data_IF_835553049108
#
_entry.id   IF_835553049108
#
_cell.length_a   1.000
_cell.length_b   1.000
_cell.length_c   1.000
_cell.angle_alpha   90.00
_cell.angle_beta   90.00
_cell.angle_gamma   90.00
#
_symmetry.space_group_name_H-M   'P 1'
#
loop_
_entity.id
_entity.type
_entity.pdbx_description
1 polymer ?
#
# COMPACT_ATOMS: atom_id res chain seq x y z
N UNK A 1 -35.24 -50.24 -41.28
CA UNK A 1 -34.84 -51.47 -41.31
C UNK A 1 -33.64 -51.78 -39.77
N UNK A 2 -33.88 -52.16 -39.45
CA UNK A 2 -32.69 -52.95 -37.86
C UNK A 2 -32.16 -51.65 -37.13
N UNK A 3 -32.52 -51.27 -36.08
CA UNK A 3 -32.41 -52.28 -34.75
C UNK A 3 -31.95 -53.20 -34.81
N UNK A 4 -31.87 -54.06 -33.77
CA UNK A 4 -31.73 -53.77 -31.42
C UNK A 4 -30.35 -53.97 -31.15
N UNK A 5 -29.91 -54.09 -29.61
CA UNK A 5 -31.08 -53.74 -28.23
C UNK A 5 -29.83 -53.20 -27.92
N UNK A 6 -30.53 -52.05 -26.21
CA UNK A 6 -31.03 -52.26 -25.37
C UNK A 6 -29.65 -53.14 -23.88
N UNK A 7 -30.00 -52.50 -22.89
CA UNK A 7 -29.69 -52.94 -21.65
C UNK A 7 -29.32 -52.90 -20.54
N UNK A 8 -29.83 -51.78 -19.82
CA UNK A 8 -30.85 -51.70 -18.62
C UNK A 8 -30.19 -51.96 -17.24
N UNK A 9 -31.02 -51.29 -16.17
CA UNK A 9 -30.24 -51.63 -14.27
C UNK A 9 -31.15 -52.46 -13.66
N UNK A 10 -30.29 -52.57 -12.16
CA UNK A 10 -31.06 -52.32 -11.45
C UNK A 10 -29.56 -51.51 -10.54
N UNK A 11 -29.76 -50.57 -9.46
CA UNK A 11 -30.71 -50.48 -7.89
C UNK A 11 -30.20 -51.47 -7.30
N UNK A 12 -29.43 -50.70 -6.00
CA UNK A 12 -29.92 -51.06 -4.73
C UNK A 12 -29.68 -49.76 -3.69
N UNK A 13 -29.93 -49.95 -2.61
CA UNK A 13 -30.14 -48.79 -1.87
C UNK A 13 -30.27 -49.19 -0.11
N UNK A 14 -29.87 -48.57 1.02
CA UNK A 14 -30.13 -48.46 2.26
C UNK A 14 -28.96 -47.33 2.79
N UNK A 15 -29.50 -46.77 3.54
CA UNK A 15 -30.56 -46.10 4.53
C UNK A 15 -29.62 -46.25 6.00
N UNK A 16 -29.60 -45.00 6.83
CA UNK A 16 -29.87 -45.23 8.63
C UNK A 16 -28.51 -45.18 8.93
N UNK A 17 -27.76 -44.61 9.68
CA UNK A 17 -28.21 -44.08 11.76
C UNK A 17 -26.86 -42.76 11.26
N UNK A 18 -27.98 -42.00 11.44
CA UNK A 18 -28.05 -40.98 12.98
C UNK A 18 -27.98 -41.24 14.28
N UNK A 19 -27.29 -39.79 14.99
CA UNK A 19 -26.45 -39.00 16.45
C UNK A 19 -25.35 -40.04 17.13
N UNK A 20 -24.65 -38.97 17.72
CA UNK A 20 -24.09 -38.79 18.66
C UNK A 20 -23.64 -37.51 19.24
N UNK A 21 -24.41 -37.55 20.37
CA UNK A 21 -24.26 -36.58 21.21
C UNK A 21 -23.90 -36.51 22.44
N UNK A 22 -22.26 -36.78 23.29
CA UNK A 22 -23.12 -36.45 24.68
C UNK A 22 -21.32 -36.23 25.30
N UNK A 23 -20.62 -35.31 25.61
CA UNK A 23 -20.11 -34.98 27.04
C UNK A 23 -18.59 -35.28 27.04
N UNK A 24 -18.36 -34.75 27.27
CA UNK A 24 -16.81 -34.85 28.33
C UNK A 24 -17.06 -33.65 28.56
N UNK A 25 -17.73 -32.82 30.07
CA UNK A 25 -16.99 -31.77 30.69
C UNK A 25 -17.03 -32.17 32.13
N UNK A 26 -15.33 -31.97 32.22
CA UNK A 26 -14.74 -31.84 33.82
C UNK A 26 -14.17 -30.57 33.85
N UNK A 27 -14.52 -29.43 34.24
CA UNK A 27 -14.29 -28.96 35.97
C UNK A 27 -12.78 -29.45 36.04
N UNK A 28 -12.31 -28.07 35.75
CA UNK A 28 -11.42 -27.52 36.91
C UNK A 28 -11.41 -26.54 37.35
N UNK A 29 -11.93 -25.72 38.65
CA UNK A 29 -12.24 -24.51 38.83
C UNK A 29 -11.59 -24.24 40.26
N UNK A 30 -10.39 -23.35 40.22
CA UNK A 30 -9.63 -22.59 41.32
C UNK A 30 -9.36 -21.18 41.01
N UNK A 31 -9.64 -20.50 41.94
CA UNK A 31 -9.80 -18.90 42.26
C UNK A 31 -9.56 -18.58 43.66
N UNK A 32 -9.63 -17.53 44.52
CA UNK A 32 -7.83 -17.47 44.72
C UNK A 32 -7.83 -17.57 46.18
N UNK A 33 -6.57 -17.72 46.12
CA UNK A 33 -6.20 -17.07 47.73
C UNK A 33 -6.12 -15.83 48.07
N UNK A 34 -6.12 -14.87 49.00
CA UNK A 34 -5.32 -13.52 49.13
C UNK A 34 -4.50 -13.76 50.68
N UNK A 35 -2.97 -13.98 50.15
CA UNK A 35 -2.38 -13.64 51.93
C UNK A 35 -0.41 -13.21 50.61
N UNK A 36 -0.84 -11.62 50.40
CA UNK A 36 0.98 -11.15 50.75
C UNK A 36 0.28 -9.45 50.13
N UNK A 37 -0.39 -8.66 51.18
CA UNK A 37 -0.16 -6.97 50.85
C UNK A 37 -0.19 -6.67 51.92
N UNK A 38 1.07 -6.47 52.57
CA UNK A 38 1.44 -5.93 53.63
C UNK A 38 3.30 -6.23 53.51
N UNK A 39 4.44 -5.63 52.82
CA UNK A 39 5.94 -4.97 53.28
C UNK A 39 6.23 -3.76 52.11
N UNK A 40 7.31 -3.39 52.57
CA UNK A 40 7.94 -2.81 51.18
C UNK A 40 7.32 -1.11 50.92
N UNK A 41 6.06 -0.55 51.73
CA UNK A 41 5.42 1.24 51.40
C UNK A 41 6.54 1.26 52.10
N UNK A 42 7.69 1.48 52.19
CA UNK A 42 9.21 2.77 52.54
C UNK A 42 10.24 2.99 51.83
N UNK A 43 10.99 3.58 50.27
CA UNK A 43 11.35 4.31 50.94
C UNK A 43 11.82 5.39 49.32
N UNK A 44 12.62 6.14 49.57
CA UNK A 44 12.41 7.65 48.62
C UNK A 44 13.40 7.20 47.35
N UNK A 45 12.51 7.92 46.34
CA UNK A 45 13.17 8.22 45.35
C UNK A 45 12.59 9.54 44.22
N UNK A 46 13.03 10.55 44.21
CA UNK A 46 12.05 11.72 43.35
C UNK A 46 12.93 11.51 42.42
N UNK A 47 12.53 11.14 40.91
CA UNK A 47 12.85 11.76 39.68
C UNK A 47 11.51 12.12 38.74
N UNK A 48 11.72 13.09 38.40
CA UNK A 48 10.90 13.76 37.42
C UNK A 48 10.88 13.00 36.05
N UNK A 49 9.65 12.26 35.39
CA UNK A 49 9.78 11.70 34.18
C UNK A 49 10.35 13.08 32.98
N UNK A 50 11.17 12.66 32.42
CA UNK A 50 11.30 13.71 31.18
C UNK A 50 10.80 14.10 30.41
N UNK A 51 9.77 15.40 30.29
CA UNK A 51 8.75 16.02 29.54
C UNK A 51 9.37 16.12 28.16
N UNK A 52 8.84 15.53 27.08
CA UNK A 52 9.70 15.89 25.50
C UNK A 52 9.14 17.12 24.83
N UNK A 53 10.71 17.99 25.15
CA UNK A 53 10.54 19.10 25.01
C UNK A 53 10.52 19.75 23.27
N UNK A 54 9.29 19.49 22.83
CA UNK A 54 9.54 19.50 21.22
C UNK A 54 10.00 21.12 21.09
N UNK A 55 11.00 20.51 20.23
CA UNK A 55 12.21 21.50 19.53
C UNK A 55 11.45 22.87 18.78
N UNK A 56 11.29 24.07 19.25
CA UNK A 56 11.15 25.04 18.74
C UNK A 56 12.23 25.67 17.60
N UNK A 57 12.77 25.38 16.68
CA UNK A 57 13.68 25.84 15.98
C UNK A 57 12.31 25.65 14.50
N UNK A 58 11.71 27.08 14.84
CA UNK A 58 11.30 27.51 13.27
C UNK A 58 12.58 27.79 12.45
N UNK A 59 12.22 27.51 11.05
CA UNK A 59 13.05 28.00 10.18
C UNK A 59 13.32 29.63 10.08
N UNK A 60 14.55 29.76 9.96
CA UNK A 60 15.10 31.37 10.12
C UNK A 60 14.46 32.10 8.65
N UNK A 61 13.51 33.08 9.46
CA UNK A 61 12.98 34.06 8.33
C UNK A 61 13.66 34.05 7.42
N UNK A 62 13.72 34.49 6.23
CA UNK A 62 14.38 35.47 4.81
C UNK A 62 14.54 36.32 5.19
N UNK A 63 15.74 36.90 5.19
CA UNK A 63 15.86 38.47 5.02
C UNK A 63 15.83 38.73 3.50
N UNK A 64 15.22 40.16 4.08
CA UNK A 64 14.58 41.11 2.62
C UNK A 64 15.51 40.66 1.23
N UNK A 65 16.65 41.06 1.35
CA UNK A 65 17.28 40.89 0.40
C UNK A 65 17.44 39.39 -0.27
N UNK A 66 17.66 38.15 0.49
CA UNK A 66 17.05 37.00 0.44
C UNK A 66 16.49 36.74 -0.42
N UNK A 67 14.83 37.26 -0.17
CA UNK A 67 13.36 37.59 -1.01
C UNK A 67 13.39 38.06 -1.76
N UNK A 68 14.53 39.32 -2.05
CA UNK A 68 14.03 39.84 -3.56
C UNK A 68 15.17 38.77 -4.27
N UNK A 69 16.51 38.33 -4.05
CA UNK A 69 16.53 37.57 -4.88
C UNK A 69 16.08 35.99 -5.41
N UNK A 70 15.48 35.77 -4.36
CA UNK A 70 14.61 34.57 -4.64
C UNK A 70 13.44 34.88 -5.85
N UNK A 71 12.66 36.36 -5.68
CA UNK A 71 12.40 36.40 -6.61
C UNK A 71 12.37 37.10 -8.11
N UNK A 72 14.06 37.49 -7.64
CA UNK A 72 14.79 37.78 -9.16
C UNK A 72 15.35 36.76 -10.35
N UNK A 73 14.73 35.40 -9.26
CA UNK A 73 15.63 34.21 -9.91
C UNK A 73 14.01 32.68 -10.47
N UNK A 74 12.60 33.41 -10.03
CA UNK A 74 11.91 32.80 -10.61
C UNK A 74 11.00 32.30 -9.40
N UNK A 75 11.87 31.85 -8.15
CA UNK A 75 11.61 31.39 -7.17
C UNK A 75 11.03 32.29 -5.77
N UNK A 76 10.17 32.90 -6.32
CA UNK A 76 9.16 33.59 -5.86
C UNK A 76 7.98 32.86 -5.53
N UNK A 77 7.47 32.83 -4.15
CA UNK A 77 6.16 31.58 -3.31
C UNK A 77 4.96 32.33 -4.01
N UNK A 78 5.41 30.98 -5.21
CA UNK A 78 3.96 30.70 -5.82
C UNK A 78 2.70 30.13 -4.82
N UNK A 79 2.41 31.23 -3.91
CA UNK A 79 1.06 31.29 -3.70
C UNK A 79 -0.10 30.73 -4.28
N UNK A 80 -0.48 29.79 -3.85
CA UNK A 80 -1.87 29.57 -4.77
C UNK A 80 -2.71 30.77 -5.16
N UNK A 81 -3.65 30.34 -6.19
CA UNK A 81 -4.34 30.88 -6.90
C UNK A 81 -5.53 31.04 -6.16
N UNK A 82 -6.77 31.98 -6.08
CA UNK A 82 -7.85 32.19 -5.39
C UNK A 82 -8.54 30.73 -5.56
N UNK A 83 -8.99 29.71 -6.13
CA UNK A 83 -9.58 28.74 -6.80
C UNK A 83 -8.63 27.48 -6.47
N UNK A 84 -7.24 27.31 -6.51
CA UNK A 84 -6.38 26.78 -5.51
C UNK A 84 -7.16 26.70 -3.64
N UNK A 85 -6.85 28.05 -3.64
CA UNK A 85 -6.68 27.81 -2.19
C UNK A 85 -8.37 27.47 -1.53
N UNK A 86 -9.43 27.97 -2.78
CA UNK A 86 -10.87 27.31 -2.60
C UNK A 86 -11.00 25.95 -2.44
N UNK A 87 -10.40 25.09 -3.16
CA UNK A 87 -10.39 23.59 -3.55
C UNK A 87 -9.71 23.03 -2.11
N UNK A 88 -8.63 23.23 -2.03
CA UNK A 88 -7.84 22.87 -0.39
C UNK A 88 -8.89 23.11 1.22
N UNK A 89 -9.21 24.43 1.13
CA UNK A 89 -9.93 25.08 1.76
C UNK A 89 -11.58 23.92 1.79
N UNK A 90 -12.12 23.64 0.74
CA UNK A 90 -13.52 22.64 0.42
C UNK A 90 -12.55 20.99 1.33
N UNK A 91 -11.56 20.67 0.28
CA UNK A 91 -10.82 19.66 0.62
C UNK A 91 -10.64 19.53 2.25
N UNK A 92 -10.08 20.65 3.18
CA UNK A 92 -10.26 20.25 4.49
C UNK A 92 -11.46 20.42 5.65
N UNK A 93 -12.75 20.42 4.82
CA UNK A 93 -13.72 20.35 5.48
C UNK A 93 -14.23 18.93 5.39
N UNK A 94 -13.70 17.97 4.78
CA UNK A 94 -14.23 16.95 4.65
C UNK A 94 -12.89 15.64 4.84
N UNK A 95 -12.12 16.45 6.15
CA UNK A 95 -10.53 15.74 6.66
C UNK A 95 -11.05 14.71 7.51
N UNK A 96 -10.71 13.49 7.54
CA UNK A 96 -10.83 12.30 8.58
C UNK A 96 -10.64 12.77 9.78
N UNK A 97 -11.29 11.90 10.95
CA UNK A 97 -10.93 11.78 12.31
C UNK A 97 -9.63 11.62 12.74
N UNK A 98 -8.73 10.35 11.47
CA UNK A 98 -7.60 9.98 11.96
C UNK A 98 -7.06 10.04 10.63
N UNK A 99 -5.83 9.85 10.68
CA UNK A 99 -4.79 9.79 9.05
C UNK A 99 -5.67 8.70 9.02
N UNK A 100 -5.25 7.87 7.40
CA UNK A 100 -5.20 6.35 7.17
C UNK A 100 -3.91 6.09 6.80
N UNK A 101 -3.67 5.07 7.37
CA UNK A 101 -2.34 4.78 6.89
C UNK A 101 -2.18 4.12 5.99
N UNK A 102 -1.46 4.11 4.98
CA UNK A 102 -1.59 4.40 3.56
C UNK A 102 -0.37 3.44 3.44
N UNK A 103 -0.64 2.33 2.07
CA UNK A 103 0.76 1.72 1.27
C UNK A 103 0.88 1.81 0.03
N UNK A 104 2.27 2.10 -0.66
CA UNK A 104 2.09 2.33 -1.92
C UNK A 104 3.23 1.41 -2.47
N UNK A 105 2.21 0.78 -4.07
CA UNK A 105 2.90 -0.33 -4.76
C UNK A 105 3.28 0.87 -6.25
N UNK A 106 4.77 0.44 -6.98
CA UNK A 106 4.89 1.98 -7.73
C UNK A 106 6.50 1.04 -8.28
N UNK A 107 6.60 2.11 -9.03
CA UNK A 107 7.96 2.08 -10.41
C UNK A 107 8.12 3.45 -10.69
N UNK A 108 9.18 3.74 -9.44
CA UNK A 108 8.84 5.16 -10.41
C UNK A 108 10.63 5.82 -11.08
N UNK A 109 10.43 6.49 -11.81
CA UNK A 109 11.74 6.86 -12.36
C UNK A 109 11.67 6.25 -14.07
N UNK A 110 10.29 5.81 -14.13
CA UNK A 110 10.05 5.38 -15.89
C UNK A 110 9.64 6.41 -16.11
N UNK A 111 8.66 6.89 -16.00
CA UNK A 111 8.11 8.24 -16.29
C UNK A 111 7.23 9.33 -14.77
N UNK A 112 6.82 10.37 -14.83
CA UNK A 112 6.49 11.46 -13.52
C UNK A 112 5.36 10.77 -12.34
N UNK A 113 4.58 10.24 -12.44
CA UNK A 113 3.34 9.87 -12.26
C UNK A 113 3.34 9.33 -10.69
N UNK A 114 4.57 8.28 -10.60
CA UNK A 114 4.94 8.28 -9.28
C UNK A 114 5.41 9.24 -7.79
N UNK A 115 6.06 10.21 -8.75
CA UNK A 115 6.65 11.23 -7.83
C UNK A 115 5.70 12.68 -7.63
N UNK A 116 4.85 12.48 -8.82
CA UNK A 116 3.82 13.46 -8.51
C UNK A 116 2.81 12.80 -7.24
N UNK A 117 2.46 11.73 -7.34
CA UNK A 117 1.79 10.56 -6.32
C UNK A 117 2.49 10.42 -4.98
N UNK A 118 3.95 11.14 -4.81
CA UNK A 118 4.77 11.26 -3.42
C UNK A 118 4.16 12.49 -3.17
N UNK A 119 3.93 13.46 -4.09
CA UNK A 119 4.56 15.30 -3.92
C UNK A 119 2.84 15.72 -3.46
N UNK A 120 2.25 15.34 -4.11
CA UNK A 120 0.43 15.15 -3.65
C UNK A 120 0.73 14.49 -2.16
N UNK A 121 0.76 13.03 -2.20
CA UNK A 121 0.79 12.46 -0.58
C UNK A 121 1.57 13.03 0.02
N UNK A 122 2.66 14.07 0.40
CA UNK A 122 2.98 14.65 0.83
C UNK A 122 2.24 15.94 1.76
N UNK A 123 1.42 16.69 1.10
CA UNK A 123 0.31 17.44 1.10
C UNK A 123 -0.71 17.08 2.12
N UNK A 124 -0.89 15.83 1.13
CA UNK A 124 -2.08 14.88 2.01
C UNK A 124 -2.13 14.74 3.17
N UNK A 125 -0.38 13.86 3.79
CA UNK A 125 0.24 13.75 5.11
C UNK A 125 0.03 15.57 6.09
N UNK A 126 0.48 16.25 5.29
CA UNK A 126 0.45 17.48 6.20
C UNK A 126 -0.97 17.85 6.34
N UNK A 127 -1.98 18.02 5.71
CA UNK A 127 -3.03 18.15 6.15
C UNK A 127 -3.85 17.35 7.21
N UNK A 128 -3.63 15.63 7.15
CA UNK A 128 -3.95 15.06 7.56
C UNK A 128 -5.15 13.89 7.34
N UNK A 129 -4.78 14.05 5.93
CA UNK A 129 -5.47 12.81 5.48
C UNK A 129 -5.18 11.34 5.25
N UNK A 130 -3.74 11.13 5.08
CA UNK A 130 -3.12 9.86 4.74
C UNK A 130 -1.67 10.04 5.74
N UNK A 131 -1.91 8.72 6.00
CA UNK A 131 -0.06 8.72 6.80
C UNK A 131 0.72 7.56 5.71
N UNK A 132 1.68 8.09 5.10
CA UNK A 132 2.24 7.11 4.27
C UNK A 132 3.31 6.27 5.26
N UNK A 133 3.45 5.43 4.98
CA UNK A 133 3.75 3.85 6.25
C UNK A 133 5.35 3.59 5.48
N UNK A 134 4.72 2.87 4.30
CA UNK A 134 5.51 1.87 3.75
C UNK A 134 5.09 1.62 2.10
N UNK A 135 6.53 1.33 1.71
CA UNK A 135 6.15 1.71 -0.27
C UNK A 135 7.24 0.38 -0.62
N UNK A 136 6.54 0.05 -1.77
CA UNK A 136 7.42 -1.41 -2.39
C UNK A 136 7.38 -0.86 -3.97
N UNK A 137 8.74 -0.48 -4.21
CA UNK A 137 8.90 -0.73 -5.79
C UNK A 137 9.78 -1.74 -6.65
N UNK A 138 8.73 -1.90 -7.41
CA UNK A 138 8.43 -2.62 -8.59
C UNK A 138 9.50 -2.13 -9.69
N UNK A 139 8.90 -3.01 -11.19
CA UNK A 139 9.47 -3.03 -12.03
C UNK A 139 11.25 -3.38 -12.58
N UNK A 140 11.05 -4.32 -13.12
CA UNK A 140 12.67 -4.59 -13.67
C UNK A 140 13.04 -5.66 -13.08
N UNK A 141 14.71 -5.95 -13.47
CA UNK A 141 15.24 -6.79 -12.48
C UNK A 141 15.67 -6.64 -11.60
N UNK A 142 16.43 -7.20 -10.17
CA UNK A 142 16.73 -7.04 -8.80
C UNK A 142 17.61 -5.81 -8.66
N UNK A 143 18.40 -5.54 -9.46
CA UNK A 143 19.46 -3.97 -9.38
C UNK A 143 18.18 -2.80 -10.06
N UNK A 144 17.35 -2.57 -10.98
CA UNK A 144 16.52 -2.17 -11.45
C UNK A 144 15.48 -1.66 -9.75
N UNK A 145 14.82 -2.46 -10.02
CA UNK A 145 14.04 -2.48 -8.13
C UNK A 145 15.08 -1.41 -7.38
N UNK A 146 15.88 -1.79 -6.91
CA UNK A 146 16.86 -1.47 -5.95
C UNK A 146 17.23 0.08 -6.22
N UNK A 147 17.63 0.47 -7.31
CA UNK A 147 17.47 2.08 -7.75
C UNK A 147 16.60 2.24 -8.15
N UNK A 148 15.48 1.67 -8.17
CA UNK A 148 13.54 2.86 -7.92
C UNK A 148 13.02 2.63 -6.45
N UNK A 149 13.78 1.71 -5.23
CA UNK A 149 13.66 2.10 -4.18
C UNK A 149 14.80 3.38 -3.32
N UNK A 150 15.74 3.15 -4.13
CA UNK A 150 16.28 4.35 -3.41
C UNK A 150 16.21 5.50 -4.35
N UNK A 151 15.88 5.52 -5.27
CA UNK A 151 15.32 6.99 -5.86
C UNK A 151 14.13 7.10 -4.90
N UNK A 152 13.08 6.37 -4.81
CA UNK A 152 11.63 6.60 -3.86
C UNK A 152 12.46 7.55 -2.57
N UNK A 153 13.14 6.43 -2.03
CA UNK A 153 13.49 6.74 -0.72
C UNK A 153 13.95 8.51 -0.73
N UNK A 154 15.07 8.79 -1.42
CA UNK A 154 15.27 9.84 -1.80
C UNK A 154 14.46 11.09 -1.88
N UNK A 155 13.42 10.70 -3.06
CA UNK A 155 12.38 12.09 -3.26
C UNK A 155 11.35 12.15 -1.15
N UNK A 156 11.28 10.81 -0.86
CA UNK A 156 10.78 10.90 0.49
C UNK A 156 11.40 11.67 1.47
N UNK A 157 12.37 11.71 1.08
CA UNK A 157 13.65 12.32 2.03
C UNK A 157 14.10 13.45 1.82
N UNK A 158 13.71 14.55 0.47
CA UNK A 158 13.52 15.24 -0.07
C UNK A 158 12.22 16.06 0.07
N UNK A 159 11.28 15.34 0.22
CA UNK A 159 10.02 15.64 1.01
C UNK A 159 9.76 16.25 2.51
N UNK A 160 11.10 15.43 3.38
CA UNK A 160 10.84 15.64 4.53
C UNK A 160 9.73 14.81 5.34
N UNK A 161 10.16 12.80 4.22
CA UNK A 161 8.98 11.95 4.45
C UNK A 161 10.16 10.91 5.42
N UNK A 162 11.67 10.88 5.96
CA UNK A 162 12.03 10.39 6.32
C UNK A 162 11.87 8.63 7.24
N UNK A 163 10.82 9.08 7.73
CA UNK A 163 10.03 7.60 8.41
C UNK A 163 9.87 6.45 7.76
N UNK A 164 9.08 7.28 6.26
CA UNK A 164 8.70 6.10 5.38
C UNK A 164 9.45 5.11 4.69
N UNK A 165 8.93 3.51 5.30
CA UNK A 165 9.97 2.69 4.84
C UNK A 165 9.65 2.17 3.45
N UNK A 166 10.88 1.95 3.02
CA UNK A 166 11.06 2.01 1.41
C UNK A 166 11.97 0.20 1.40
N UNK A 167 11.09 -0.38 0.61
CA UNK A 167 11.14 -1.57 0.26
C UNK A 167 11.52 -1.89 -1.23
N UNK A 168 12.72 -2.87 -1.35
CA UNK A 168 12.93 -3.16 -2.98
C UNK A 168 11.65 -4.49 -3.24
N UNK A 169 11.04 -4.62 -4.17
CA UNK A 169 10.01 -5.58 -4.82
C UNK A 169 10.68 -7.03 -5.13
N UNK A 170 9.99 -7.92 -5.16
CA UNK A 170 10.58 -9.39 -5.37
C UNK A 170 10.35 -9.80 -6.95
N UNK A 171 11.32 -10.44 -7.67
CA UNK A 171 11.70 -11.24 -8.63
C UNK A 171 10.33 -11.45 -9.33
N UNK A 172 10.15 -11.18 -10.66
CA UNK A 172 9.05 -11.67 -11.24
C UNK A 172 9.00 -12.49 -12.20
N UNK A 173 8.07 -12.48 -13.34
CA UNK A 173 8.43 -13.38 -14.36
C UNK A 173 8.68 -12.17 -15.99
N UNK A 174 10.12 -12.26 -16.49
CA UNK A 174 9.52 -11.57 -17.48
C UNK A 174 10.16 -12.24 -19.02
N UNK A 175 9.85 -12.09 -19.85
CA UNK A 175 10.34 -12.14 -21.08
C UNK A 175 11.20 -11.40 -21.76
N UNK A 176 11.95 -11.33 -22.65
CA UNK A 176 12.85 -10.81 -23.32
C UNK A 176 12.85 -9.64 -23.94
N UNK A 177 11.77 -9.23 -24.29
CA UNK A 177 10.81 -7.62 -24.82
C UNK A 177 10.52 -6.98 -23.03
N UNK A 178 9.92 -7.71 -22.19
CA UNK A 178 9.80 -6.98 -21.16
C UNK A 178 11.05 -6.73 -19.90
N UNK A 179 12.05 -7.57 -19.91
CA UNK A 179 13.63 -6.56 -19.31
C UNK A 179 13.80 -6.32 -20.04
N UNK A 180 13.89 -5.60 -21.36
CA UNK A 180 14.14 -4.48 -21.96
C UNK A 180 13.33 -3.30 -21.38
N UNK A 181 12.63 -3.09 -21.19
CA UNK A 181 11.44 -2.59 -21.61
C UNK A 181 11.38 -1.70 -19.83
N UNK A 182 11.49 -3.24 -18.86
CA UNK A 182 10.97 -2.56 -17.46
C UNK A 182 12.50 -1.99 -17.07
N UNK A 183 13.39 -2.06 -18.08
CA UNK A 183 14.67 -2.18 -17.17
C UNK A 183 15.02 -0.31 -17.73
N UNK A 184 14.03 0.48 -17.83
CA UNK A 184 13.80 2.09 -18.11
C UNK A 184 13.99 2.48 -16.67
N UNK A 185 14.95 3.53 -16.73
CA UNK A 185 15.47 4.48 -15.79
C UNK A 185 15.79 5.52 -16.63
N UNK A 186 15.22 6.65 -15.96
CA UNK A 186 15.94 8.27 -16.01
C UNK A 186 17.01 8.36 -16.20
N UNK A 187 17.64 9.18 -16.49
CA UNK A 187 19.13 9.52 -15.69
C UNK A 187 19.16 10.42 -14.87
N UNK A 188 17.95 11.41 -14.88
CA UNK A 188 17.63 12.60 -13.54
C UNK A 188 17.62 12.19 -12.15
N UNK A 189 16.52 10.98 -12.18
CA UNK A 189 16.79 10.06 -10.51
C UNK A 189 17.91 9.63 -10.23
N UNK A 190 18.91 9.24 -11.05
CA UNK A 190 20.40 8.88 -10.47
C UNK A 190 20.40 10.26 -9.31
N UNK A 191 20.59 11.23 -9.37
CA UNK A 191 20.85 11.76 -8.89
C UNK A 191 19.88 12.56 -7.70
N UNK A 192 18.68 11.57 -6.94
CA UNK A 192 17.30 11.89 -6.28
C UNK A 192 17.65 10.30 -5.54
N UNK A 193 18.61 9.65 -5.62
CA UNK A 193 19.20 8.09 -4.88
C UNK A 193 19.12 8.78 -3.67
N UNK A 194 18.83 7.94 -2.66
CA UNK A 194 19.00 7.59 -1.48
C UNK A 194 20.62 6.96 -0.79
N UNK A 195 20.70 7.04 0.41
CA UNK A 195 22.50 6.87 0.54
C UNK A 195 22.44 4.88 0.71
N UNK A 196 23.48 4.05 0.79
CA UNK A 196 23.39 3.09 0.24
C UNK A 196 22.76 2.62 1.70
N UNK A 197 21.85 1.31 2.14
CA UNK A 197 21.33 1.20 3.21
C UNK A 197 19.68 1.78 3.74
N UNK A 198 19.61 2.97 3.21
CA UNK A 198 18.40 3.37 3.17
C UNK A 198 17.11 2.30 2.63
N UNK A 199 17.08 1.35 1.87
CA UNK A 199 16.20 0.46 1.41
C UNK A 199 16.47 -0.78 1.86
N UNK A 200 15.09 -1.44 2.28
CA UNK A 200 14.67 -2.80 2.21
C UNK A 200 14.88 -3.58 1.29
N UNK A 201 15.38 -5.34 1.46
CA UNK A 201 15.54 -5.86 0.30
C UNK A 201 14.13 -7.50 0.11
N UNK A 202 13.69 -7.54 1.54
CA UNK A 202 12.64 -8.34 1.04
C UNK A 202 11.24 -7.99 1.81
N UNK A 203 10.72 -7.43 0.39
CA UNK A 203 9.14 -6.88 0.72
C UNK A 203 8.60 -7.26 1.42
N UNK A 204 8.36 -8.80 1.07
CA UNK A 204 6.77 -9.40 1.65
C UNK A 204 7.20 -9.85 3.27
N UNK A 205 8.45 -9.84 3.56
CA UNK A 205 8.69 -10.21 4.84
C UNK A 205 8.67 -8.57 5.91
N UNK A 206 8.85 -7.68 5.70
CA UNK A 206 8.61 -6.52 5.76
C UNK A 206 7.09 -6.36 5.96
N UNK A 207 6.48 -6.53 4.99
CA UNK A 207 4.67 -6.23 4.77
C UNK A 207 4.34 -7.28 5.66
N UNK A 208 4.74 -8.67 5.86
CA UNK A 208 4.25 -9.37 6.97
C UNK A 208 4.07 -8.99 8.60
N UNK A 209 5.32 -8.18 8.89
CA UNK A 209 5.97 -7.97 9.68
C UNK A 209 5.33 -6.57 10.49
N UNK A 210 5.03 -5.80 9.61
CA UNK A 210 4.50 -4.32 9.49
C UNK A 210 2.61 -4.54 9.66
N UNK A 211 2.18 -5.38 9.05
CA UNK A 211 0.80 -5.18 8.58
C UNK A 211 0.86 -5.89 10.32
N UNK A 212 1.15 -7.39 10.54
CA UNK A 212 0.70 -7.82 11.65
C UNK A 212 0.74 -6.53 13.25
N UNK A 213 1.66 -5.34 12.76
CA UNK A 213 1.83 -4.41 13.78
C UNK A 213 1.46 -2.85 13.54
N UNK A 214 0.22 -3.22 12.59
CA UNK A 214 -0.55 -2.26 12.15
C UNK A 214 -1.75 -1.60 13.46
N UNK A 215 -1.43 0.14 13.97
CA UNK A 215 -2.33 -0.34 14.64
C UNK A 215 -3.67 0.01 14.54
N UNK A 216 -3.71 0.43 13.23
CA UNK A 216 -5.43 0.54 12.73
C UNK A 216 -5.31 -0.34 11.19
N UNK A 217 -6.44 -0.27 10.18
CA UNK A 217 -6.95 -1.16 9.16
C UNK A 217 -6.08 0.43 8.07
N UNK A 218 -5.13 -0.84 7.07
CA UNK A 218 -4.84 -0.33 6.17
C UNK A 218 -5.68 0.08 4.34
N UNK A 219 -4.95 1.13 4.29
CA UNK A 219 -5.27 1.65 2.76
C UNK A 219 -4.15 1.28 1.87
N UNK A 220 -4.17 0.09 0.89
CA UNK A 220 -3.62 0.44 -0.44
C UNK A 220 -3.57 0.49 -1.42
N UNK A 221 -2.26 1.62 -2.32
CA UNK A 221 -2.42 2.31 -3.23
C UNK A 221 -1.64 1.71 -4.47
N UNK A 222 -1.92 0.87 -5.25
CA UNK A 222 -1.51 0.01 -6.74
C UNK A 222 -1.42 0.79 -7.36
N UNK A 223 0.11 1.73 -7.85
CA UNK A 223 0.07 1.98 -9.59
C UNK A 223 0.93 2.00 -10.23
N UNK A 224 1.16 0.58 -9.89
CA UNK A 224 2.82 -0.35 -10.60
C UNK A 224 2.22 -1.48 -10.94
N UNK A 225 2.98 -2.83 -10.91
CA UNK A 225 2.57 -3.73 -11.13
C UNK A 225 2.47 -4.59 -9.60
N UNK A 226 2.00 -5.67 -10.07
CA UNK A 226 0.64 -6.16 -8.59
C UNK A 226 1.45 -7.31 -7.73
N UNK A 227 3.08 -8.03 -8.42
CA UNK A 227 3.93 -9.21 -7.97
C UNK A 227 3.61 -9.12 -6.18
N UNK A 228 4.27 -8.22 -5.79
CA UNK A 228 4.32 -8.37 -4.06
C UNK A 228 3.28 -8.06 -3.14
N UNK A 229 2.29 -7.41 -4.06
CA UNK A 229 0.84 -7.24 -3.38
C UNK A 229 -0.09 -8.76 -3.22
N UNK A 230 0.42 -9.39 -4.57
CA UNK A 230 0.22 -10.41 -4.79
C UNK A 230 0.66 -11.59 -4.15
N UNK A 231 2.02 -11.32 -3.87
CA UNK A 231 2.77 -12.35 -2.31
C UNK A 231 2.31 -11.99 -1.56
N UNK A 232 1.90 -10.94 -0.59
CA UNK A 232 1.23 -10.61 0.61
C UNK A 232 -0.04 -11.27 0.50
N UNK A 233 -0.65 -10.88 -0.29
CA UNK A 233 -2.30 -11.31 -0.52
C UNK A 233 -2.45 -13.03 -0.42
N UNK A 234 -1.72 -13.63 -0.85
CA UNK A 234 -1.64 -14.98 -1.40
C UNK A 234 -1.00 -15.93 -0.14
N UNK A 235 0.00 -15.35 0.80
CA UNK A 235 0.81 -16.29 1.85
C UNK A 235 0.22 -15.14 2.90
N UNK A 236 -0.25 -14.70 3.62
CA UNK A 236 -1.25 -13.78 4.29
C UNK A 236 -2.79 -13.69 4.79
N UNK A 237 -3.28 -14.61 3.70
CA UNK A 237 -5.31 -13.98 3.81
C UNK A 237 -5.48 -13.83 4.27
N UNK A 238 -5.28 -14.44 5.46
CA UNK A 238 -6.35 -13.92 6.57
C UNK A 238 -6.13 -12.86 7.55
N UNK A 239 -4.69 -12.71 7.81
CA UNK A 239 -4.32 -11.43 8.13
C UNK A 239 -4.82 -10.29 7.26
N UNK A 240 -4.36 -10.50 5.66
CA UNK A 240 -4.92 -8.94 4.78
C UNK A 240 -6.38 -8.85 4.75
N UNK A 241 -7.35 -9.88 5.07
CA UNK A 241 -8.69 -10.14 5.76
C UNK A 241 -8.73 -9.29 6.68
N UNK A 242 -7.94 -9.16 7.81
CA UNK A 242 -8.04 -8.26 8.66
C UNK A 242 -7.62 -6.91 9.30
N UNK A 243 -6.74 -6.17 8.05
CA UNK A 243 -5.88 -5.48 8.20
C UNK A 243 -5.67 -4.61 7.11
N UNK A 244 -6.12 -4.95 6.14
CA UNK A 244 -6.34 -3.71 4.64
C UNK A 244 -7.93 -3.81 4.49
N UNK A 245 -8.22 -2.38 4.67
CA UNK A 245 -9.61 -1.84 4.57
C UNK A 245 -10.08 -1.78 3.02
N UNK A 246 -9.11 -1.31 2.20
CA UNK A 246 -9.46 -1.17 0.80
C UNK A 246 -7.94 -1.42 0.06
N UNK A 247 -8.41 -1.46 -1.07
CA UNK A 247 -7.00 -1.48 -2.61
C UNK A 247 -7.80 -1.16 -3.80
N UNK A 248 -7.03 0.56 -3.93
CA UNK A 248 -7.07 1.41 -5.04
C UNK A 248 -5.89 0.94 -6.03
N UNK A 249 -6.22 0.71 -7.20
CA UNK A 249 -5.32 0.03 -8.36
C UNK A 249 -6.17 0.86 -9.52
N UNK A 250 -4.65 1.71 -10.03
CA UNK A 250 -4.23 2.09 -11.17
C UNK A 250 -3.92 1.00 -12.24
N UNK A 251 -5.32 0.64 -13.21
CA UNK A 251 -5.11 -0.36 -13.91
C UNK A 251 -6.48 -0.46 -14.88
N UNK A 252 -7.11 -1.47 -15.16
CA UNK A 252 -8.16 -1.28 -15.93
C UNK A 252 -8.49 -2.91 -15.75
N UNK A 253 -10.04 -2.83 -15.85
CA UNK A 253 -11.10 -4.37 -16.11
C UNK A 253 -11.96 -4.71 -17.39
N UNK A 254 -11.46 -5.80 -17.03
CA UNK A 254 -12.34 -6.93 -18.54
C UNK A 254 -13.79 -6.29 -18.30
N UNK A 255 -14.37 -5.76 -19.62
CA UNK A 255 -15.80 -5.96 -20.24
C UNK A 255 -16.42 -7.04 -19.48
N UNK A 256 -16.12 -8.33 -19.11
CA UNK A 256 -16.80 -9.76 -19.39
C UNK A 256 -15.59 -9.69 -17.87
N UNK A 257 -16.47 -10.70 -16.54
CA UNK A 257 -16.20 -11.43 -15.44
C UNK A 257 -15.93 -12.65 -15.96
N UNK A 258 -14.83 -13.57 -14.70
CA UNK A 258 -14.87 -14.72 -15.23
C UNK A 258 -16.02 -15.76 -14.84
N UNK A 259 -15.94 -16.80 -15.08
CA UNK A 259 -16.95 -17.99 -15.18
C UNK A 259 -18.17 -18.23 -13.66
N UNK A 260 -17.11 -17.79 -12.47
CA UNK A 260 -17.62 -17.86 -11.02
C UNK A 260 -18.28 -16.27 -11.31
N UNK A 261 -17.93 -15.12 -11.98
CA UNK A 261 -18.31 -13.74 -11.98
C UNK A 261 -17.67 -12.99 -11.23
N UNK A 262 -16.31 -13.28 -10.98
CA UNK A 262 -15.65 -12.40 -10.52
C UNK A 262 -15.12 -10.98 -11.54
N UNK A 263 -14.63 -10.01 -11.43
CA UNK A 263 -13.85 -9.40 -12.15
C UNK A 263 -12.37 -9.32 -12.35
N UNK A 264 -12.55 -9.19 -13.72
CA UNK A 264 -11.23 -9.40 -13.93
C UNK A 264 -9.80 -8.88 -14.57
N UNK A 265 -8.83 -8.34 -14.44
CA UNK A 265 -7.70 -7.60 -15.19
C UNK A 265 -7.80 -7.58 -17.14
N UNK A 266 -7.66 -6.51 -16.89
CA UNK A 266 -7.78 -6.17 -18.39
C UNK A 266 -6.49 -6.36 -18.57
N UNK A 267 -5.97 -6.60 -20.03
CA UNK A 267 -4.97 -7.57 -20.29
C UNK A 267 -3.93 -6.61 -21.00
N UNK A 268 -4.41 -4.98 -21.19
CA UNK A 268 -4.12 -3.46 -22.44
C UNK A 268 -3.84 -2.82 -21.36
N UNK A 269 -3.70 -2.96 -20.13
CA UNK A 269 -3.28 -1.86 -18.66
C UNK A 269 -2.15 -2.15 -18.67
N UNK A 270 -1.39 -1.47 -18.46
CA UNK A 270 0.46 -0.97 -18.21
C UNK A 270 0.23 -2.29 -16.83
N UNK A 271 -0.10 -1.60 -15.73
CA UNK A 271 0.39 -2.18 -14.33
C UNK A 271 -0.65 -3.78 -14.52
N UNK A 272 -1.55 -3.83 -14.93
CA UNK A 272 -1.81 -5.30 -15.33
C UNK A 272 -0.65 -6.09 -16.11
N UNK A 273 -0.36 -5.54 -17.00
CA UNK A 273 0.56 -6.62 -18.03
C UNK A 273 2.01 -6.89 -17.41
N UNK A 274 2.33 -5.57 -16.65
CA UNK A 274 3.90 -5.75 -15.92
C UNK A 274 3.69 -7.50 -15.50
N UNK A 275 2.67 -8.12 -14.63
CA UNK A 275 2.60 -8.99 -14.29
C UNK A 275 1.21 -9.59 -14.39
N UNK A 276 0.95 -10.28 -15.25
CA UNK A 276 -0.57 -10.75 -15.53
C UNK A 276 -1.33 -10.90 -15.04
N UNK A 277 -0.33 -12.85 -14.35
CA UNK A 277 -1.31 -13.35 -13.58
C UNK A 277 -1.22 -13.20 -11.88
N UNK A 278 -0.02 -12.45 -11.57
CA UNK A 278 -0.25 -11.74 -10.29
C UNK A 278 -1.40 -11.31 -10.23
N UNK A 279 -1.58 -10.12 -11.03
CA UNK A 279 -3.02 -8.77 -11.11
C UNK A 279 -4.09 -10.28 -11.04
N UNK A 280 -4.29 -10.86 -12.19
CA UNK A 280 -5.48 -12.00 -12.19
C UNK A 280 -5.98 -12.62 -10.68
N UNK A 281 -4.79 -13.11 -10.05
CA UNK A 281 -4.48 -13.51 -8.62
C UNK A 281 -4.79 -12.39 -7.55
N UNK A 282 -4.27 -11.14 -7.69
CA UNK A 282 -4.54 -10.31 -6.83
C UNK A 282 -6.48 -9.79 -6.41
N UNK A 283 -6.98 -9.66 -8.13
CA UNK A 283 -8.14 -9.17 -8.62
C UNK A 283 -9.33 -9.86 -7.87
N UNK A 284 -8.88 -11.85 -7.82
CA UNK A 284 -9.33 -12.33 -7.46
C UNK A 284 -9.83 -12.76 -6.17
N UNK A 285 -8.53 -12.50 -5.36
CA UNK A 285 -8.25 -13.09 -4.37
C UNK A 285 -8.96 -11.56 -3.52
N UNK A 286 -8.69 -10.57 -3.47
CA UNK A 286 -9.34 -9.80 -2.91
C UNK A 286 -10.84 -9.60 -3.17
N UNK A 287 -11.34 -9.98 -3.79
CA UNK A 287 -13.01 -10.29 -4.04
C UNK A 287 -13.42 -11.62 -3.51
N UNK A 288 -12.60 -12.76 -3.14
CA UNK A 288 -12.48 -13.83 -2.48
C UNK A 288 -12.78 -13.82 -0.83
N UNK A 289 -11.83 -12.21 -0.95
CA UNK A 289 -11.52 -12.27 0.42
C UNK A 289 -12.95 -11.09 1.40
N UNK A 290 -13.20 -10.30 0.08
CA UNK A 290 -14.22 -9.25 0.79
C UNK A 290 -13.91 -8.05 0.70
N UNK A 291 -12.33 -7.95 0.19
CA UNK A 291 -11.46 -6.65 0.61
C UNK A 291 -11.84 -5.56 -0.78
N UNK A 292 -12.54 -4.53 -0.09
CA UNK A 292 -13.03 -3.63 -1.18
C UNK A 292 -11.90 -3.08 -2.60
N UNK A 293 -12.49 -3.15 -3.40
CA UNK A 293 -11.51 -2.81 -4.82
C UNK A 293 -12.03 -1.50 -5.65
N UNK A 294 -10.86 -0.84 -5.66
CA UNK A 294 -11.57 0.59 -6.53
C UNK A 294 -10.64 0.56 -7.79
N UNK A 295 -10.64 0.17 -9.06
CA UNK A 295 -10.04 0.43 -10.36
C UNK A 295 -10.10 1.62 -10.68
N UNK A 296 -9.31 2.51 -10.96
CA UNK A 296 -8.93 3.78 -11.46
C UNK A 296 -8.38 3.41 -13.00
N UNK A 297 -9.23 3.77 -13.81
CA UNK A 297 -8.54 3.39 -15.41
C UNK A 297 -8.04 4.88 -16.20
N UNK A 298 -6.65 5.10 -17.39
CA UNK A 298 -6.50 5.69 -17.65
C UNK A 298 -7.43 7.44 -18.23
N UNK A 299 -9.15 6.84 -18.51
CA UNK A 299 -9.84 7.31 -19.33
C UNK A 299 -10.23 8.62 -18.54
N UNK A 300 -9.86 7.69 -16.72
CA UNK A 300 -10.24 9.06 -15.52
C UNK A 300 -9.09 10.15 -15.54
N UNK A 301 -7.58 9.64 -15.85
CA UNK A 301 -6.66 10.79 -15.97
C UNK A 301 -6.83 11.68 -17.82
N UNK A 302 -7.20 10.92 -18.66
CA UNK A 302 -7.30 11.61 -19.71
C UNK A 302 -8.57 12.99 -19.26
N UNK A 303 -9.50 12.68 -18.60
CA UNK A 303 -10.58 13.82 -18.31
C UNK A 303 -9.97 14.64 -17.09
N UNK A 304 -9.03 14.39 -16.72
CA UNK A 304 -8.50 15.77 -15.66
C UNK A 304 -7.14 16.22 -15.91
N UNK A 305 -6.70 15.58 -17.48
CA UNK A 305 -5.51 16.08 -17.66
C UNK A 305 -4.75 17.56 -17.53
N UNK A 306 -3.64 17.55 -16.70
CA UNK A 306 -2.86 19.06 -16.24
C UNK A 306 -2.33 19.46 -17.55
N UNK A 307 -1.87 20.39 -17.68
CA UNK A 307 -1.41 21.55 -18.56
C UNK A 307 0.21 21.41 -18.27
N UNK A 308 0.92 21.65 -19.12
CA UNK A 308 2.35 22.06 -18.64
C UNK A 308 3.37 23.02 -17.68
N UNK A 309 2.32 23.46 -17.11
CA UNK A 309 2.53 24.63 -16.32
C UNK A 309 2.07 24.44 -14.62
N UNK A 310 1.67 22.57 -14.49
CA UNK A 310 1.70 22.44 -13.10
C UNK A 310 3.25 21.45 -13.15
#
# INVERSE_FOLDING_TARGET
MQEVDSMHRPITAGHTTSRLILDQLKQISRTPSESSVQSALSQQASMSSPVLERSKSAPALLTAAQRTMLAQVGACNSHLTSDENMAINELRLHKPRLPKDTWFFTDPNKDPDDVVTYTLGKQLQAEGFVHITDVVATLGDAEVRSQRAEMAKGVFNKLGLHDVHVSRGRDYAMNSLQSKEHAKFLLEGHALRAGPGEIHRDSLQDMSRRLARAPHGVSIVVIAGMSDINALITTCPDMVRERVDDITIMGGVEPLKDADGFVQPDARAYNNATDMDAARSLYRKAQELGIPLRIVTKEAAYKTAVSPSF
#
